data_IF_997481181859
#
_entry.id   IF_997481181859
#
_cell.length_a   1.000
_cell.length_b   1.000
_cell.length_c   1.000
_cell.angle_alpha   90.00
_cell.angle_beta   90.00
_cell.angle_gamma   90.00
#
_symmetry.space_group_name_H-M   'P 1'
#
loop_
_entity.id
_entity.type
_entity.pdbx_description
1 polymer ?
#
# COMPACT_ATOMS: atom_id res chain seq x y z
N UNK A 1 -13.93 -7.02 -14.75
CA UNK A 1 -14.04 -6.76 -13.86
C UNK A 1 -13.79 -5.29 -14.14
N UNK A 2 -14.47 -4.38 -13.47
CA UNK A 2 -13.43 -2.89 -13.44
C UNK A 2 -12.38 -2.78 -12.59
N UNK A 3 -10.98 -2.50 -13.37
CA UNK A 3 -10.32 -2.11 -12.92
C UNK A 3 -9.81 -1.59 -11.72
N UNK A 4 -9.49 -1.90 -10.28
CA UNK A 4 -9.40 -1.58 -9.00
C UNK A 4 -8.09 -0.66 -8.99
N UNK A 5 -8.57 0.51 -8.38
CA UNK A 5 -7.43 1.79 -8.26
C UNK A 5 -6.77 1.86 -7.32
N UNK A 6 -5.27 1.90 -7.03
CA UNK A 6 -4.82 1.80 -5.68
C UNK A 6 -4.16 3.51 -5.49
N UNK A 7 -4.43 3.44 -4.35
CA UNK A 7 -4.04 4.43 -3.42
C UNK A 7 -2.67 4.37 -2.66
N UNK A 8 -1.88 5.45 -3.21
CA UNK A 8 0.01 5.72 -2.40
C UNK A 8 -0.27 5.16 -0.90
N UNK A 9 -1.75 5.57 -0.12
CA UNK A 9 -1.43 5.11 1.36
C UNK A 9 -1.12 3.64 1.89
N UNK A 10 -1.93 2.58 -0.01
CA UNK A 10 -1.64 1.34 0.61
C UNK A 10 0.14 0.97 0.67
N UNK A 11 0.95 1.20 -0.49
CA UNK A 11 1.99 0.99 -0.10
C UNK A 11 3.23 1.60 0.65
N UNK A 12 2.78 2.89 1.20
CA UNK A 12 3.20 3.51 2.22
C UNK A 12 3.14 2.81 3.90
N UNK A 13 1.44 1.77 4.07
CA UNK A 13 1.31 0.95 4.99
C UNK A 13 1.86 -0.02 5.28
N UNK A 14 2.23 -0.80 3.87
CA UNK A 14 3.03 -1.85 3.93
C UNK A 14 4.52 -1.94 4.02
N UNK A 15 5.47 -0.22 3.49
CA UNK A 15 6.45 -0.62 3.42
C UNK A 15 7.03 0.28 4.53
N UNK A 16 6.38 1.49 4.98
CA UNK A 16 7.14 2.43 6.07
C UNK A 16 7.69 2.02 7.49
N UNK A 17 8.68 1.64 7.95
CA UNK A 17 8.91 0.98 9.32
C UNK A 17 8.27 2.34 10.36
N UNK A 18 7.75 1.49 11.08
CA UNK A 18 7.28 2.18 12.27
C UNK A 18 8.42 2.60 12.94
N UNK A 19 8.47 4.07 13.70
CA UNK A 19 9.54 4.48 14.60
C UNK A 19 8.77 4.22 16.09
N UNK A 20 7.94 3.80 16.24
CA UNK A 20 7.04 3.65 17.39
C UNK A 20 6.00 2.30 17.75
N UNK A 21 6.09 1.65 18.88
CA UNK A 21 4.94 0.41 18.86
C UNK A 21 3.53 0.59 18.15
N UNK A 22 2.93 -0.19 17.28
CA UNK A 22 1.98 0.10 16.47
C UNK A 22 0.49 0.11 17.36
N UNK A 23 -0.77 0.98 17.32
CA UNK A 23 -2.00 0.21 18.17
C UNK A 23 -2.73 -0.78 17.29
N UNK A 24 -3.15 -2.16 18.32
CA UNK A 24 -3.88 -3.29 17.29
C UNK A 24 -4.14 -2.65 16.11
N UNK A 25 -4.92 -1.35 15.61
CA UNK A 25 -5.39 -1.49 14.51
C UNK A 25 -4.81 -0.21 13.38
N UNK A 26 -3.68 -0.17 13.83
CA UNK A 26 -2.47 0.45 13.01
C UNK A 26 -1.84 -0.86 12.16
N UNK A 27 -1.69 -2.27 13.31
CA UNK A 27 -0.98 -3.79 13.10
C UNK A 27 -2.12 -3.83 12.00
N UNK A 28 -3.44 -3.98 12.18
CA UNK A 28 -4.96 -4.29 11.39
C UNK A 28 -4.16 -3.87 10.02
N UNK A 29 -3.99 -2.38 9.53
CA UNK A 29 -3.76 -1.69 8.53
C UNK A 29 -2.84 -2.39 7.95
N UNK A 30 -1.55 -2.22 8.43
CA UNK A 30 -0.31 -2.29 7.92
C UNK A 30 -0.21 -4.49 7.17
N UNK A 31 -1.26 -4.81 7.96
CA UNK A 31 -1.35 -6.40 7.64
C UNK A 31 -1.98 -6.20 6.77
N UNK A 32 -3.05 -5.64 6.12
CA UNK A 32 -4.40 -5.51 5.37
C UNK A 32 -3.52 -4.87 3.73
N UNK A 33 -2.63 -3.61 4.40
CA UNK A 33 -1.95 -2.86 2.86
C UNK A 33 -0.62 -3.89 2.56
N UNK A 34 -0.55 -5.10 2.97
CA UNK A 34 0.59 -5.90 2.75
C UNK A 34 0.10 -6.93 1.87
N UNK A 35 -0.96 -7.28 2.27
CA UNK A 35 -1.39 -8.30 1.77
C UNK A 35 -2.40 -7.85 0.14
N UNK A 36 -2.95 -6.90 -0.03
CA UNK A 36 -2.74 -5.97 -1.28
C UNK A 36 -1.58 -5.65 -1.77
N UNK A 37 -0.48 -5.34 -1.73
CA UNK A 37 0.76 -5.43 -2.17
C UNK A 37 1.09 -6.68 -2.46
N UNK A 38 1.80 -7.85 -1.93
CA UNK A 38 1.71 -9.14 -2.20
C UNK A 38 0.65 -10.08 -3.38
N UNK A 39 -0.71 -9.36 -3.25
CA UNK A 39 -1.36 -9.91 -4.66
C UNK A 39 -1.29 -9.36 -5.98
N UNK A 40 -0.49 -7.74 -5.89
CA UNK A 40 -0.26 -7.17 -7.09
C UNK A 40 1.12 -7.84 -7.39
N UNK A 41 2.31 -8.18 -6.57
CA UNK A 41 3.29 -8.83 -6.76
C UNK A 41 2.87 -10.15 -7.46
N UNK A 42 1.99 -10.41 -7.18
CA UNK A 42 1.47 -11.73 -7.87
C UNK A 42 0.91 -11.82 -9.07
N UNK A 43 0.83 -10.62 -9.44
CA UNK A 43 0.05 -10.13 -10.97
C UNK A 43 -1.11 -9.64 -10.86
N UNK A 44 -1.96 -9.79 -9.99
CA UNK A 44 -3.23 -9.16 -9.70
C UNK A 44 -3.45 -7.57 -10.45
N UNK A 45 -3.81 -7.52 -11.65
CA UNK A 45 -3.79 -5.98 -12.13
C UNK A 45 -4.69 -4.81 -11.52
N UNK A 46 -3.37 -3.91 -11.29
CA UNK A 46 -4.46 -2.37 -10.88
C UNK A 46 -4.05 -1.22 -11.46
N UNK A 47 -4.69 -0.83 -11.01
CA UNK A 47 -4.72 1.05 -11.81
C UNK A 47 -4.23 2.03 -10.92
N UNK A 48 -2.82 2.61 -10.94
CA UNK A 48 -2.05 3.56 -10.09
C UNK A 48 -2.13 4.91 -11.21
N UNK A 49 -2.44 5.79 -10.80
CA UNK A 49 -2.20 7.46 -11.46
C UNK A 49 -0.61 7.82 -10.92
N UNK A 50 0.24 8.56 -12.23
CA UNK A 50 1.23 9.10 -12.31
C UNK A 50 1.45 9.34 -10.66
N UNK A 51 0.47 10.10 -10.53
CA UNK A 51 0.71 11.25 -8.57
C UNK A 51 0.70 10.08 -7.95
N UNK A 52 -0.11 9.47 -7.72
CA UNK A 52 -0.18 8.26 -6.40
C UNK A 52 1.55 7.79 -6.74
N UNK A 53 1.84 7.42 -7.80
CA UNK A 53 3.23 6.93 -8.15
C UNK A 53 4.40 7.74 -7.81
N UNK A 54 4.51 9.19 -7.78
CA UNK A 54 5.32 9.96 -7.69
C UNK A 54 5.25 10.10 -6.14
N UNK A 55 4.07 10.31 -5.72
CA UNK A 55 3.70 10.35 -4.22
C UNK A 55 4.76 9.20 -3.12
N UNK A 56 4.22 7.96 -3.51
CA UNK A 56 5.31 6.77 -3.39
C UNK A 56 6.86 7.02 -3.25
N UNK A 57 7.25 7.08 -4.28
CA UNK A 57 8.26 7.78 -4.74
C UNK A 57 9.22 8.39 -3.82
N UNK A 58 8.31 9.86 -3.39
CA UNK A 58 8.74 10.66 -2.46
C UNK A 58 8.82 10.27 -0.87
N UNK A 59 8.07 9.56 -0.97
CA UNK A 59 7.67 8.61 1.03
C UNK A 59 8.43 8.25 1.28
N UNK A 60 8.77 6.77 0.24
CA UNK A 60 9.37 5.68 0.68
C UNK A 60 10.98 5.60 0.39
#
# INVERSE_FOLDING_TARGET
MPSRFVDASVFVHAYLKPRRELRPQEVAIKKRARAIVTRISKGEQVLLSTVHFAEIANLL
#
